data_IF_803192054076
#
_entry.id   IF_803192054076
#
_cell.length_a   1.000
_cell.length_b   1.000
_cell.length_c   1.000
_cell.angle_alpha   90.00
_cell.angle_beta   90.00
_cell.angle_gamma   90.00
#
_symmetry.space_group_name_H-M   'P 1'
#
loop_
_entity.id
_entity.type
_entity.pdbx_description
1 polymer ?
#
# COMPACT_ATOMS: atom_id res chain seq x y z
N UNK A 1 -13.93 -1.67 18.19
CA UNK A 1 -13.72 -2.86 17.00
C UNK A 1 -12.93 -3.79 17.58
N UNK A 2 -13.05 -4.72 18.15
CA UNK A 2 -12.42 -5.86 18.55
C UNK A 2 -11.81 -6.63 17.19
N UNK A 3 -10.45 -6.30 17.11
CA UNK A 3 -9.83 -7.44 16.27
C UNK A 3 -8.99 -8.79 17.14
N UNK A 4 -10.03 -8.90 18.37
CA UNK A 4 -9.71 -10.39 19.28
C UNK A 4 -9.62 -11.44 18.42
N UNK A 5 -8.42 -12.43 17.80
CA UNK A 5 -8.42 -13.44 16.81
C UNK A 5 -8.53 -13.16 15.58
N UNK A 6 -8.53 -12.19 15.20
CA UNK A 6 -8.49 -12.10 13.20
C UNK A 6 -7.17 -11.56 12.95
N UNK A 7 -6.94 -12.55 12.39
CA UNK A 7 -5.45 -12.73 11.44
C UNK A 7 -4.81 -11.51 10.60
N UNK A 8 -4.44 -10.66 10.57
CA UNK A 8 -4.01 -9.49 9.75
C UNK A 8 -2.68 -9.45 8.67
N UNK A 9 -2.64 -9.80 7.70
CA UNK A 9 -1.35 -9.72 6.82
C UNK A 9 -1.22 -8.93 6.41
N UNK A 10 0.21 -7.94 6.31
CA UNK A 10 0.66 -6.66 5.51
C UNK A 10 2.17 -6.63 5.39
N UNK A 11 1.80 -6.13 4.00
CA UNK A 11 3.16 -5.96 3.17
C UNK A 11 3.71 -4.91 3.52
N UNK A 12 5.44 -4.70 3.07
CA UNK A 12 5.96 -3.47 3.42
C UNK A 12 5.77 -3.31 5.04
N UNK A 13 5.71 -3.99 6.27
CA UNK A 13 5.69 -3.65 7.15
C UNK A 13 6.68 -3.10 7.71
N UNK A 14 7.85 -3.80 7.62
CA UNK A 14 9.28 -2.93 8.10
C UNK A 14 9.45 -1.38 8.38
N UNK A 15 8.51 -0.60 7.77
CA UNK A 15 8.75 1.26 7.75
C UNK A 15 7.50 1.79 7.55
N UNK A 16 7.12 2.55 8.03
CA UNK A 16 6.41 3.76 7.88
C UNK A 16 4.43 3.45 8.03
N UNK A 17 4.07 3.46 6.82
CA UNK A 17 2.63 3.12 7.06
C UNK A 17 2.24 1.51 7.45
N UNK A 18 2.58 0.69 7.08
CA UNK A 18 2.63 -0.70 7.14
C UNK A 18 2.94 -0.94 8.70
N UNK A 19 4.71 -0.42 9.20
CA UNK A 19 4.48 -0.37 9.98
C UNK A 19 4.06 -0.43 11.45
N UNK A 20 2.91 0.80 11.40
CA UNK A 20 2.10 1.94 12.23
C UNK A 20 0.87 0.79 12.22
N UNK A 21 0.33 0.24 11.08
CA UNK A 21 -1.04 -0.48 10.66
C UNK A 21 -0.58 -1.78 11.67
N UNK A 22 0.52 -2.62 11.65
CA UNK A 22 0.94 -3.70 12.13
C UNK A 22 0.89 -2.92 13.81
N UNK A 23 1.23 -2.24 14.30
CA UNK A 23 1.56 -1.42 15.78
C UNK A 23 0.15 -1.67 16.14
N UNK A 24 -0.86 -0.87 15.53
CA UNK A 24 -2.16 -0.29 15.85
C UNK A 24 -3.14 -1.39 15.80
N UNK A 25 -3.05 -2.37 15.07
CA UNK A 25 -3.79 -4.28 14.80
C UNK A 25 -3.23 -4.66 15.92
N UNK A 26 -2.29 -4.93 16.08
CA UNK A 26 -1.62 -5.59 17.25
C UNK A 26 -2.39 -5.06 18.49
N UNK A 27 -2.05 -3.84 18.99
CA UNK A 27 -2.73 -3.42 20.06
C UNK A 27 -4.33 -3.40 20.03
N UNK A 28 -5.26 -3.57 18.86
CA UNK A 28 -6.20 -4.25 18.93
C UNK A 28 -6.72 -5.82 19.06
N UNK A 29 -5.38 -6.74 19.31
CA UNK A 29 -5.79 -7.68 19.78
C UNK A 29 -5.50 -8.43 18.53
N UNK A 30 -5.27 -8.15 17.26
CA UNK A 30 -5.31 -9.04 15.91
C UNK A 30 -3.78 -9.83 16.17
N UNK A 31 -3.88 -10.83 15.41
CA UNK A 31 -2.54 -11.54 14.79
C UNK A 31 -1.91 -10.69 14.17
N UNK A 32 -0.73 -10.41 13.90
CA UNK A 32 -0.36 -10.10 12.60
C UNK A 32 0.91 -10.72 11.88
N UNK A 33 0.28 -10.75 10.47
CA UNK A 33 1.88 -11.50 9.63
C UNK A 33 2.86 -10.56 9.45
N UNK A 34 4.02 -10.18 9.04
CA UNK A 34 4.64 -9.18 8.80
C UNK A 34 5.21 -9.65 7.89
N UNK A 35 5.11 -8.91 6.66
CA UNK A 35 5.78 -9.36 5.11
C UNK A 35 7.13 -8.04 4.89
N UNK A 36 8.02 -8.21 4.49
CA UNK A 36 9.06 -6.96 3.80
C UNK A 36 10.28 -8.21 3.66
N UNK A 37 11.33 -7.34 2.81
CA UNK A 37 12.68 -7.29 2.61
C UNK A 37 13.22 -7.94 3.77
N UNK A 38 13.63 -7.20 4.21
CA UNK A 38 14.42 -7.01 5.76
C UNK A 38 13.61 -7.58 6.66
N UNK A 39 14.49 -8.98 7.18
CA UNK A 39 14.00 -9.98 8.02
C UNK A 39 14.27 -9.00 9.53
N UNK A 40 15.74 -8.27 9.90
CA UNK A 40 16.00 -7.93 11.09
C UNK A 40 14.76 -6.95 11.59
N UNK A 41 14.57 -5.89 10.37
CA UNK A 41 13.31 -5.11 10.79
C UNK A 41 12.02 -5.36 11.02
N UNK A 42 11.99 -6.47 10.42
CA UNK A 42 10.58 -7.22 11.04
C UNK A 42 10.84 -7.81 12.34
N UNK A 43 11.80 -8.72 12.81
CA UNK A 43 11.78 -9.24 13.78
C UNK A 43 11.92 -8.30 15.32
N UNK A 44 12.69 -7.16 14.88
CA UNK A 44 12.81 -5.66 15.68
C UNK A 44 11.25 -5.37 16.18
N UNK A 45 10.54 -5.39 15.52
CA UNK A 45 8.97 -4.93 15.12
C UNK A 45 8.30 -5.96 15.55
N UNK A 46 8.20 -6.93 15.12
CA UNK A 46 7.13 -8.14 16.17
C UNK A 46 7.57 -8.42 17.59
N UNK A 47 8.90 -8.12 17.97
CA UNK A 47 9.21 -7.95 19.50
C UNK A 47 8.63 -6.90 19.79
N UNK A 48 8.24 -5.72 19.33
CA UNK A 48 7.31 -4.28 20.04
C UNK A 48 6.21 -4.57 19.89
N UNK A 49 5.14 -5.24 18.99
CA UNK A 49 4.22 -5.47 19.38
C UNK A 49 3.53 -6.51 20.29
N UNK A 50 2.11 -5.67 20.96
CA UNK A 50 1.24 -6.09 21.63
C UNK A 50 1.07 -7.16 21.58
N UNK A 51 0.89 -8.54 22.39
CA UNK A 51 0.57 -9.26 22.06
C UNK A 51 1.21 -10.78 21.31
N UNK A 52 1.53 -12.04 21.41
CA UNK A 52 2.23 -13.13 21.03
C UNK A 52 2.41 -13.77 19.61
N UNK A 53 0.83 -13.49 19.25
CA UNK A 53 0.65 -14.53 17.74
C UNK A 53 0.80 -13.71 16.39
N UNK A 54 2.15 -13.10 16.44
CA UNK A 54 2.76 -12.64 15.21
C UNK A 54 3.69 -13.27 14.54
N UNK A 55 3.66 -13.59 13.32
CA UNK A 55 4.61 -13.96 12.68
C UNK A 55 5.56 -13.18 11.47
N UNK A 56 6.39 -13.64 11.22
CA UNK A 56 6.99 -12.94 9.50
C UNK A 56 7.32 -13.95 8.79
N UNK A 57 6.95 -13.99 7.26
CA UNK A 57 6.93 -14.22 6.27
C UNK A 57 7.37 -12.94 5.21
N UNK A 58 9.00 -13.45 4.95
CA UNK A 58 9.65 -12.45 4.28
C UNK A 58 9.10 -12.90 2.65
N UNK A 59 9.02 -11.42 2.45
CA UNK A 59 8.77 -10.92 0.55
C UNK A 59 9.64 -10.38 0.08
N UNK A 60 9.48 -10.83 -1.05
CA UNK A 60 9.92 -9.66 -2.24
C UNK A 60 9.19 -9.51 -3.62
N UNK A 61 8.42 -8.38 -3.12
CA UNK A 61 7.08 -8.14 -4.01
C UNK A 61 7.87 -7.45 -5.68
N UNK A 62 9.26 -7.80 -5.55
CA UNK A 62 10.00 -7.66 -7.16
C UNK A 62 9.63 -8.93 -8.12
N UNK A 63 9.78 -9.68 -6.93
CA UNK A 63 9.23 -11.40 -7.97
C UNK A 63 7.77 -11.89 -7.80
N UNK A 64 7.19 -11.55 -8.12
CA UNK A 64 5.75 -11.80 -8.39
C UNK A 64 5.07 -13.19 -8.37
N UNK A 65 6.17 -13.84 -9.33
CA UNK A 65 6.23 -15.61 -9.41
C UNK A 65 6.50 -16.19 -8.13
N UNK A 66 7.51 -15.89 -7.33
CA UNK A 66 8.25 -16.18 -6.55
C UNK A 66 7.10 -16.09 -5.45
N UNK A 67 6.60 -14.93 -5.04
CA UNK A 67 5.62 -14.25 -3.83
C UNK A 67 4.27 -15.52 -4.04
N UNK A 68 3.48 -15.33 -5.80
CA UNK A 68 2.72 -16.52 -5.45
C UNK A 68 2.94 -17.95 -5.06
N UNK A 69 4.22 -18.23 -6.17
CA UNK A 69 4.53 -19.98 -5.28
C UNK A 69 4.42 -20.51 -4.24
N UNK A 70 5.53 -18.99 -3.00
CA UNK A 70 6.41 -19.32 -1.85
C UNK A 70 4.73 -19.10 -1.21
N UNK A 71 3.92 -17.86 -1.35
CA UNK A 71 2.84 -17.97 -0.44
C UNK A 71 1.49 -19.30 -0.29
N UNK A 72 1.40 -19.64 -1.75
CA UNK A 72 0.63 -20.81 -2.48
C UNK A 72 1.16 -21.97 -1.21
N UNK A 73 2.07 -22.27 -1.45
CA UNK A 73 2.82 -22.93 -0.29
C UNK A 73 2.87 -23.34 0.76
N UNK A 74 2.75 -22.35 1.51
CA UNK A 74 2.48 -21.78 3.16
C UNK A 74 1.37 -21.54 3.91
N UNK A 75 0.06 -21.57 2.34
CA UNK A 75 -1.27 -20.92 3.20
C UNK A 75 -1.82 -21.93 4.07
N UNK A 76 -1.43 -23.29 4.20
CA UNK A 76 -1.92 -24.57 4.64
C UNK A 76 -1.34 -24.44 5.93
N UNK A 77 -0.41 -23.67 5.98
CA UNK A 77 0.53 -23.54 7.74
C UNK A 77 -0.05 -22.26 8.10
N UNK A 78 -0.67 -21.40 7.50
CA UNK A 78 -0.88 -20.31 8.35
C UNK A 78 -2.05 -20.03 8.76
N UNK A 79 -2.64 -19.57 10.17
CA UNK A 79 -4.09 -19.38 10.32
C UNK A 79 -5.15 -18.81 8.99
N UNK A 80 -6.07 -18.72 8.77
CA UNK A 80 -6.95 -18.06 8.26
C UNK A 80 -6.99 -16.56 8.17
N UNK A 81 -6.48 -16.08 7.17
CA UNK A 81 -6.32 -14.88 6.66
C UNK A 81 -7.24 -14.16 6.98
N UNK A 82 -8.26 -13.03 7.44
CA UNK A 82 -9.14 -12.48 7.88
C UNK A 82 -8.78 -10.94 6.98
N UNK A 83 -7.76 -10.20 6.92
CA UNK A 83 -7.51 -9.04 6.47
C UNK A 83 -6.27 -9.08 5.94
N UNK A 84 -6.29 -8.97 4.24
CA UNK A 84 -4.98 -8.79 3.61
C UNK A 84 -4.91 -7.63 3.35
N UNK A 85 -3.65 -6.73 3.84
CA UNK A 85 -2.94 -5.29 3.30
C UNK A 85 -2.25 -5.14 2.57
N UNK A 86 -1.81 -4.76 0.99
CA UNK A 86 -1.44 -4.75 0.35
C UNK A 86 -0.25 -3.49 0.36
N UNK A 87 0.28 -3.18 1.13
CA UNK A 87 1.04 -2.06 1.53
C UNK A 87 2.66 -1.61 0.73
N UNK A 88 3.08 -2.78 0.79
CA UNK A 88 4.36 -2.57 0.18
C UNK A 88 4.45 -2.05 -1.21
N UNK A 89 5.52 -1.13 -1.26
CA UNK A 89 5.58 -0.53 -2.55
C UNK A 89 6.81 0.59 -2.54
N UNK A 90 7.33 1.04 -3.96
CA UNK A 90 8.30 1.86 -3.97
C UNK A 90 7.66 3.44 -4.85
N UNK A 91 8.39 4.34 -4.45
CA UNK A 91 7.91 5.51 -5.58
C UNK A 91 9.54 5.67 -6.43
N UNK A 92 9.01 7.26 -7.09
CA UNK A 92 9.57 7.46 -8.03
C UNK A 92 9.85 9.17 -8.22
N UNK A 93 10.65 9.58 -8.41
CA UNK A 93 11.19 11.10 -8.82
C UNK A 93 12.17 11.32 -9.47
N UNK A 94 11.86 10.66 -10.55
CA UNK A 94 12.73 11.44 -11.87
C UNK A 94 11.86 12.13 -12.98
N UNK A 95 12.60 12.66 -14.12
CA UNK A 95 11.49 13.05 -14.82
C UNK A 95 11.71 11.90 -16.31
N UNK A 96 10.62 11.75 -17.44
CA UNK A 96 10.09 10.88 -17.88
C UNK A 96 11.32 10.63 -18.95
N UNK A 97 12.24 11.67 -19.24
CA UNK A 97 12.95 11.71 -20.65
C UNK A 97 14.55 11.43 -19.64
N UNK A 98 14.59 11.36 -18.64
CA UNK A 98 15.80 10.70 -17.84
C UNK A 98 15.36 9.79 -17.74
N UNK A 99 14.59 8.88 -17.46
CA UNK A 99 14.15 7.44 -16.64
C UNK A 99 14.50 6.84 -17.60
N UNK A 100 14.96 5.68 -17.15
CA UNK A 100 15.42 3.89 -17.27
C UNK A 100 14.04 3.36 -17.72
N UNK A 101 13.90 3.02 -18.90
CA UNK A 101 12.64 2.47 -18.94
C UNK A 101 12.23 1.05 -18.05
N UNK A 102 13.95 0.37 -17.51
CA UNK A 102 13.35 -0.81 -16.41
C UNK A 102 12.77 -0.01 -15.28
N UNK A 103 13.06 1.05 -14.66
CA UNK A 103 12.53 1.75 -13.85
C UNK A 103 11.05 1.58 -13.62
N UNK A 104 10.40 1.67 -14.93
CA UNK A 104 8.93 1.42 -15.00
C UNK A 104 8.43 0.26 -14.69
N UNK A 105 9.31 -0.80 -15.22
CA UNK A 105 9.32 -1.79 -14.86
C UNK A 105 9.63 -2.71 -13.78
N UNK A 106 10.35 -2.12 -12.75
CA UNK A 106 10.80 -1.89 -11.49
C UNK A 106 9.76 -1.73 -10.60
N UNK A 107 8.94 -0.50 -10.74
CA UNK A 107 7.45 0.06 -10.35
C UNK A 107 6.45 -0.93 -10.59
N UNK A 108 6.03 -1.23 -11.23
CA UNK A 108 5.22 -2.32 -11.82
C UNK A 108 5.12 -3.90 -11.39
N UNK A 109 6.30 -4.11 -11.43
CA UNK A 109 6.83 -5.52 -10.56
C UNK A 109 6.22 -5.30 -9.04
N UNK A 110 7.08 -4.09 -8.16
CA UNK A 110 6.60 -4.26 -6.75
C UNK A 110 5.55 -3.55 -6.26
N UNK A 111 4.80 -2.49 -7.47
CA UNK A 111 3.38 -1.96 -6.55
C UNK A 111 2.21 -2.66 -7.17
N UNK A 112 2.15 -3.33 -8.40
CA UNK A 112 1.20 -4.06 -9.02
C UNK A 112 1.22 -5.37 -9.04
N UNK A 113 2.18 -6.25 -9.46
CA UNK A 113 1.91 -7.22 -9.82
C UNK A 113 2.46 -8.08 -8.56
N UNK A 114 3.55 -7.64 -7.71
CA UNK A 114 3.71 -8.18 -6.52
C UNK A 114 2.30 -8.20 -5.67
N UNK A 115 1.72 -6.71 -5.55
CA UNK A 115 0.51 -7.06 -5.01
C UNK A 115 -0.87 -8.07 -5.32
N UNK A 116 -0.49 -8.09 -6.58
CA UNK A 116 -1.30 -9.53 -7.38
C UNK A 116 -1.95 -10.42 -7.17
N UNK A 117 0.07 -11.02 -7.02
CA UNK A 117 0.38 -12.53 -6.63
C UNK A 117 0.09 -12.54 -5.61
N UNK A 118 0.29 -11.63 -4.07
CA UNK A 118 -0.21 -12.25 -2.99
C UNK A 118 -1.57 -11.88 -3.43
N UNK A 119 -2.44 -11.31 -3.48
CA UNK A 119 -3.97 -11.09 -3.58
C UNK A 119 -4.38 -11.96 -4.05
N UNK A 120 -3.83 -12.96 -5.39
CA UNK A 120 -4.57 -14.15 -6.21
C UNK A 120 -4.33 -15.58 -5.14
N UNK A 121 -3.02 -15.53 -4.84
CA UNK A 121 -2.87 -16.66 -3.32
C UNK A 121 -3.77 -16.46 -2.52
N UNK A 122 -3.83 -15.57 -1.91
CA UNK A 122 -4.67 -15.30 -0.77
C UNK A 122 -6.39 -15.75 -0.59
N UNK A 123 -6.91 -14.74 -1.94
CA UNK A 123 -8.17 -14.48 -1.36
C UNK A 123 -9.14 -15.96 -2.14
N UNK A 124 -8.55 -17.01 -2.77
CA UNK A 124 -9.31 -18.15 -2.92
C UNK A 124 -10.20 -18.88 -1.29
N UNK A 125 -8.80 -18.50 -0.56
CA UNK A 125 -9.04 -19.28 0.75
C UNK A 125 -10.01 -18.58 1.75
N UNK A 126 -10.42 -16.84 1.25
CA UNK A 126 -11.44 -15.82 1.86
C UNK A 126 -12.42 -16.28 1.01
N UNK A 127 -12.37 -16.49 -0.27
CA UNK A 127 -13.90 -17.38 -0.87
C UNK A 127 -14.47 -18.19 -0.45
N UNK A 128 -13.40 -19.38 -0.09
CA UNK A 128 -14.04 -20.82 0.29
C UNK A 128 -15.15 -19.99 1.52
N UNK A 129 -14.20 -19.43 2.60
CA UNK A 129 -14.77 -18.73 3.95
C UNK A 129 -16.37 -17.77 3.77
N UNK A 130 -16.47 -17.56 2.39
CA UNK A 130 -17.31 -16.44 2.40
C UNK A 130 -16.68 -15.41 3.68
N UNK A 131 -15.88 -14.69 3.59
CA UNK A 131 -15.66 -13.85 4.54
C UNK A 131 -13.98 -13.82 4.49
N UNK A 132 -13.56 -12.45 4.35
CA UNK A 132 -12.25 -11.74 4.07
C UNK A 132 -12.10 -10.31 3.78
N UNK A 133 -10.89 -9.39 4.22
CA UNK A 133 -11.12 -8.13 3.89
C UNK A 133 -9.71 -8.13 3.11
N UNK A 134 -9.69 -7.01 1.50
CA UNK A 134 -8.43 -7.15 0.93
C UNK A 134 -8.46 -5.76 1.01
N UNK A 135 -7.49 -5.24 1.41
CA UNK A 135 -7.54 -3.43 1.80
C UNK A 135 -5.77 -3.11 0.45
N UNK A 136 -6.02 -2.40 -0.45
CA UNK A 136 -4.84 -2.14 -0.90
C UNK A 136 -4.30 -0.47 -0.75
N UNK A 137 -2.99 -0.54 -0.39
CA UNK A 137 -2.56 0.90 -0.54
C UNK A 137 -2.37 1.50 -1.78
N UNK A 138 -3.10 2.36 -2.64
CA UNK A 138 -2.82 2.91 -3.50
C UNK A 138 -1.91 4.33 -3.12
N UNK A 139 -2.46 5.44 -3.80
CA UNK A 139 -1.82 7.02 -3.55
C UNK A 139 -3.14 8.09 -3.78
N UNK A 140 -2.97 9.19 -3.76
CA UNK A 140 -3.53 10.49 -4.57
C UNK A 140 -2.91 10.27 -5.48
N UNK A 141 -1.51 9.89 -5.90
CA UNK A 141 -0.82 9.60 -7.06
C UNK A 141 -1.50 8.61 -8.17
N UNK A 142 -2.41 7.78 -7.70
CA UNK A 142 -3.38 6.97 -7.92
C UNK A 142 -4.90 7.57 -8.96
N UNK A 143 -4.70 8.59 -8.55
CA UNK A 143 -6.28 9.91 -9.19
C UNK A 143 -5.81 10.61 -9.81
N UNK A 144 -4.16 11.25 -9.37
CA UNK A 144 -3.95 12.48 -10.21
C UNK A 144 -2.42 12.43 -10.43
N UNK A 145 -2.30 13.12 -11.23
CA UNK A 145 -0.16 13.02 -11.73
C UNK A 145 0.08 13.97 -11.68
N UNK A 146 1.41 14.15 -11.29
CA UNK A 146 2.26 14.89 -10.97
C UNK A 146 3.69 14.92 -11.87
N UNK A 147 4.67 15.89 -11.88
CA UNK A 147 5.83 15.80 -12.30
C UNK A 147 6.52 14.91 -11.61
N UNK A 148 7.49 14.13 -12.21
CA UNK A 148 8.63 13.25 -11.45
C UNK A 148 8.20 12.41 -11.25
N UNK A 149 6.38 11.34 -11.62
CA UNK A 149 6.33 10.33 -10.68
C UNK A 149 5.40 9.78 -12.45
N UNK A 150 5.80 9.85 -13.75
CA UNK A 150 5.01 9.21 -14.40
C UNK A 150 5.15 7.70 -14.35
N UNK A 151 5.85 6.95 -13.29
CA UNK A 151 6.05 5.38 -13.52
C UNK A 151 5.20 5.35 -12.22
N UNK A 152 5.94 5.99 -11.33
CA UNK A 152 4.63 5.65 -10.21
C UNK A 152 3.28 5.76 -10.03
N UNK A 153 2.97 7.17 -10.94
CA UNK A 153 1.43 7.07 -10.58
C UNK A 153 0.68 6.30 -11.41
N UNK A 154 1.54 6.04 -13.01
CA UNK A 154 1.09 5.07 -13.24
C UNK A 154 1.13 3.42 -12.67
N UNK A 155 1.61 2.91 -12.34
CA UNK A 155 1.30 2.01 -10.68
C UNK A 155 0.33 2.18 -10.54
N UNK A 156 0.02 2.99 -9.38
CA UNK A 156 -0.96 3.63 -8.30
C UNK A 156 -2.00 3.46 -9.17
N UNK A 157 -2.37 3.88 -10.34
CA UNK A 157 -3.71 4.20 -11.16
C UNK A 157 -3.96 2.34 -11.50
N UNK A 158 -3.31 1.83 -11.85
CA UNK A 158 -3.35 0.39 -12.28
C UNK A 158 -3.72 -0.45 -11.14
N UNK A 159 -3.29 0.00 -9.33
CA UNK A 159 -3.91 -0.94 -8.45
C UNK A 159 -5.02 -0.03 -8.26
N UNK A 160 -5.92 1.10 -8.56
CA UNK A 160 -7.01 1.45 -8.28
C UNK A 160 -7.77 0.77 -9.28
N UNK A 161 -7.35 0.61 -10.75
CA UNK A 161 -8.52 -0.07 -11.48
C UNK A 161 -8.99 -1.64 -11.19
N UNK A 162 -7.68 -2.47 -10.79
CA UNK A 162 -7.24 -3.45 -10.50
C UNK A 162 -8.46 -3.60 -9.15
N UNK A 163 -8.50 -3.06 -8.00
CA UNK A 163 -9.21 -2.70 -7.10
C UNK A 163 -10.71 -2.39 -7.60
N UNK A 164 -11.14 -1.67 -8.05
CA UNK A 164 -12.67 -1.73 -8.51
C UNK A 164 -13.15 -2.72 -9.23
N UNK A 165 -12.63 -3.54 -10.18
CA UNK A 165 -12.49 -4.54 -10.80
C UNK A 165 -12.48 -6.01 -9.42
N UNK A 166 -12.07 -6.18 -9.42
CA UNK A 166 -11.30 -7.05 -7.88
C UNK A 166 -12.86 -6.79 -6.64
N UNK A 167 -13.48 -5.88 -6.56
CA UNK A 167 -14.16 -5.75 -5.64
C UNK A 167 -15.98 -5.81 -6.54
N UNK A 168 -15.88 -5.70 -7.74
CA UNK A 168 -17.02 -6.40 -8.08
C UNK A 168 -17.04 -7.75 -8.52
N UNK A 169 -16.12 -8.29 -8.97
CA UNK A 169 -15.61 -9.88 -8.68
C UNK A 169 -15.83 -10.89 -7.66
N UNK A 170 -15.46 -10.04 -6.16
CA UNK A 170 -15.86 -11.04 -5.20
C UNK A 170 -16.89 -10.71 -4.21
N UNK A 171 -17.96 -9.21 -4.94
CA UNK A 171 -18.67 -9.09 -3.70
C UNK A 171 -19.97 -10.26 -3.48
N UNK A 172 -20.21 -10.99 -4.80
CA UNK A 172 -21.12 -12.05 -4.26
C UNK A 172 -20.20 -13.74 -3.62
N UNK A 173 -19.00 -13.03 -3.44
CA UNK A 173 -18.40 -14.30 -2.47
C UNK A 173 -18.23 -13.63 -0.66
N UNK A 174 -18.78 -12.37 -0.17
CA UNK A 174 -18.99 -11.35 0.70
C UNK A 174 -17.71 -10.90 1.24
N UNK A 175 -15.99 -10.61 0.20
CA UNK A 175 -15.06 -10.25 0.26
C UNK A 175 -15.64 -8.69 0.39
N UNK A 176 -14.54 -8.21 0.75
CA UNK A 176 -15.03 -6.44 1.66
C UNK A 176 -12.83 -5.92 0.75
N UNK A 177 -13.27 -5.35 -0.40
CA UNK A 177 -12.32 -4.59 -0.95
C UNK A 177 -11.89 -3.19 -0.80
N UNK A 178 -11.46 -2.48 -0.29
CA UNK A 178 -10.63 -1.40 0.49
C UNK A 178 -9.63 -0.74 -0.80
N UNK A 179 -9.50 0.32 -1.19
CA UNK A 179 -9.09 0.78 -1.66
C UNK A 179 -8.50 2.72 -1.20
N UNK A 180 -7.33 2.49 -0.36
CA UNK A 180 -6.98 3.21 0.31
C UNK A 180 -5.94 4.10 -0.78
N UNK A 181 -6.08 5.69 -0.51
CA UNK A 181 -5.41 6.27 -1.39
C UNK A 181 -4.96 7.68 -0.19
N UNK A 182 -3.63 7.31 0.35
CA UNK A 182 -2.62 8.40 1.00
C UNK A 182 -2.33 9.67 -0.14
N UNK A 183 -2.49 10.48 0.88
CA UNK A 183 -1.39 11.79 0.19
C UNK A 183 -0.59 11.67 1.07
N UNK A 184 0.60 13.00 1.27
CA UNK A 184 1.47 13.53 1.94
C UNK A 184 1.61 12.61 3.39
N UNK A 185 2.05 11.80 3.68
CA UNK A 185 2.20 10.78 4.99
C UNK A 185 3.60 11.15 5.69
N UNK A 186 3.84 11.40 6.39
CA UNK A 186 5.45 11.33 6.83
C UNK A 186 6.07 9.97 7.48
N UNK A 187 6.56 9.84 6.54
CA UNK A 187 7.26 8.34 6.17
C UNK A 187 8.71 8.19 5.35
N UNK A 188 9.39 7.26 5.57
CA UNK A 188 10.86 7.19 4.68
C UNK A 188 10.56 6.72 3.15
N UNK A 189 9.48 6.83 2.79
CA UNK A 189 8.98 6.33 1.26
C UNK A 189 9.83 7.45 0.25
N UNK A 190 10.08 8.34 1.07
CA UNK A 190 10.34 9.92 0.04
C UNK A 190 12.17 9.65 -0.06
N UNK A 191 12.58 8.98 1.18
CA UNK A 191 14.00 8.81 0.95
C UNK A 191 14.44 7.19 -0.08
N UNK A 192 13.73 6.49 -0.02
CA UNK A 192 13.42 4.98 -0.80
C UNK A 192 13.17 5.25 -2.27
N UNK A 193 12.60 6.75 -2.77
CA UNK A 193 12.24 7.18 -3.67
C UNK A 193 13.35 6.75 -5.12
N UNK A 194 12.72 5.98 -6.10
CA UNK A 194 14.12 5.49 -7.26
C UNK A 194 13.86 6.53 -8.05
N UNK A 195 15.70 7.37 -8.38
CA UNK A 195 16.18 8.44 -9.22
C UNK A 195 16.09 7.43 -10.58
N UNK A 196 16.66 7.96 -11.59
CA UNK A 196 16.57 7.72 -12.98
C UNK A 196 17.13 6.01 -13.88
N UNK A 197 17.99 5.66 -12.61
CA UNK A 197 18.39 4.77 -12.71
C UNK A 197 18.01 3.40 -11.56
N UNK A 198 17.14 3.65 -11.00
CA UNK A 198 15.99 2.76 -10.38
C UNK A 198 16.97 2.49 -9.12
N UNK A 199 17.53 3.11 -8.62
CA UNK A 199 18.44 3.42 -7.05
C UNK A 199 17.79 4.55 -6.34
N UNK A 200 18.05 3.92 -4.93
CA UNK A 200 17.25 4.85 -4.15
C UNK A 200 17.70 6.55 -3.57
N UNK A 201 17.67 7.38 -3.86
CA UNK A 201 17.19 8.72 -3.71
C UNK A 201 18.41 9.24 -2.69
N UNK A 202 18.11 8.51 -1.26
CA UNK A 202 18.24 8.87 -0.12
C UNK A 202 18.17 10.19 0.10
N UNK A 203 17.24 11.10 -0.36
CA UNK A 203 16.77 12.45 -0.22
C UNK A 203 15.17 12.70 0.21
N UNK A 204 15.64 13.45 1.43
CA UNK A 204 13.94 14.05 1.96
C UNK A 204 12.89 14.79 1.10
N UNK A 205 11.61 14.83 1.34
CA UNK A 205 10.91 15.30 0.45
C UNK A 205 10.04 16.29 1.21
N UNK A 206 10.42 18.06 1.21
CA UNK A 206 9.42 19.03 1.67
C UNK A 206 8.06 18.46 1.91
N UNK A 207 7.39 18.32 0.82
CA UNK A 207 6.02 17.48 0.48
C UNK A 207 5.96 16.07 2.19
N UNK A 208 6.13 15.38 1.94
CA UNK A 208 6.29 14.12 2.68
C UNK A 208 6.51 14.45 4.24
N UNK A 209 7.44 15.31 4.48
CA UNK A 209 7.94 15.94 5.88
C UNK A 209 7.47 16.71 6.74
N UNK A 210 6.26 17.69 6.01
CA UNK A 210 5.42 18.48 6.11
C UNK A 210 3.89 17.66 5.73
N UNK A 211 3.69 16.09 5.58
CA UNK A 211 2.82 15.51 5.87
C UNK A 211 2.18 15.30 7.20
N UNK A 212 0.84 14.30 6.57
CA UNK A 212 0.26 13.94 7.87
C UNK A 212 1.01 12.62 8.99
N UNK A 213 1.03 13.05 10.00
CA UNK A 213 1.76 11.77 10.95
C UNK A 213 0.90 10.59 10.22
N UNK A 214 2.13 9.49 10.35
CA UNK A 214 1.58 8.35 10.31
C UNK A 214 0.71 7.15 11.21
N UNK A 215 0.96 8.03 12.54
CA UNK A 215 0.14 7.35 13.15
C UNK A 215 -1.63 7.77 13.41
N UNK A 216 -1.91 9.00 12.86
CA UNK A 216 -2.83 9.63 12.72
C UNK A 216 -3.39 9.39 11.10
N UNK A 217 -2.69 8.90 10.07
CA UNK A 217 -2.82 8.13 9.29
C UNK A 217 -3.38 6.81 9.17
N UNK A 218 -2.79 5.81 10.11
CA UNK A 218 -3.23 4.34 10.25
C UNK A 218 -4.39 4.60 10.75
N UNK A 219 -4.49 5.63 12.10
CA UNK A 219 -6.22 5.43 12.55
C UNK A 219 -7.04 5.66 11.76
N UNK A 220 -6.62 6.44 11.04
CA UNK A 220 -7.87 6.67 9.62
C UNK A 220 -8.15 5.79 8.81
N UNK A 221 -7.16 5.32 8.54
CA UNK A 221 -7.37 3.79 7.62
C UNK A 221 -7.91 2.86 8.35
N UNK A 222 -8.00 2.65 9.59
CA UNK A 222 -8.16 1.40 10.70
C UNK A 222 -9.77 1.82 10.64
N UNK A 223 -10.26 3.19 10.91
CA UNK A 223 -11.83 3.55 10.68
C UNK A 223 -12.29 3.52 8.93
N UNK A 224 -11.72 3.12 8.36
CA UNK A 224 -12.20 2.97 6.76
C UNK A 224 -12.28 1.39 6.82
N UNK A 225 -11.17 0.94 7.18
CA UNK A 225 -11.55 -0.52 7.14
C UNK A 225 -12.38 -1.08 8.00
N UNK A 226 -12.43 -0.52 9.55
CA UNK A 226 -13.76 -1.14 9.87
C UNK A 226 -15.01 -0.39 9.86
N UNK A 227 -15.05 0.50 8.80
CA UNK A 227 -16.73 0.95 8.48
C UNK A 227 -16.93 0.40 6.94
N UNK A 228 -16.19 -0.44 6.91
CA UNK A 228 -16.22 -0.97 4.91
C UNK A 228 -16.10 0.11 4.49
N UNK A 229 -15.50 0.57 4.27
CA UNK A 229 -15.24 1.61 2.95
C UNK A 229 -14.80 0.90 1.61
N UNK A 230 -15.27 1.59 0.47
CA UNK A 230 -14.86 0.88 -0.63
C UNK A 230 -13.62 2.11 -1.18
N UNK A 231 -13.96 2.92 -0.51
CA UNK A 231 -12.17 3.68 -1.44
C UNK A 231 -12.50 4.71 -0.54
N UNK A 232 -10.99 5.41 0.21
CA UNK A 232 -11.03 6.23 1.14
C UNK A 232 -9.40 7.30 0.34
N UNK A 233 -9.66 8.72 0.72
CA UNK A 233 -8.58 9.70 0.44
C UNK A 233 -8.32 9.85 2.22
N UNK A 234 -6.86 9.86 2.25
CA UNK A 234 -6.29 9.73 3.75
C UNK A 234 -5.12 10.84 3.30
N UNK A 235 -5.67 12.00 3.73
CA UNK A 235 -4.47 13.05 3.12
C UNK A 235 -5.06 14.85 3.87
N UNK A 236 -4.20 15.32 4.06
CA UNK A 236 -4.73 17.00 4.13
C UNK A 236 -4.43 17.95 3.35
N UNK A 237 -4.89 19.36 3.40
CA UNK A 237 -4.99 20.02 2.66
C UNK A 237 -5.32 19.68 1.46
N UNK A 238 -4.32 20.41 0.32
CA UNK A 238 -4.34 20.12 -1.11
C UNK A 238 -4.30 19.01 -1.18
N UNK A 239 -3.41 17.58 -1.36
CA UNK A 239 -2.94 16.65 -1.77
C UNK A 239 -4.82 15.67 -1.05
N UNK A 240 -5.61 15.73 0.11
CA UNK A 240 -6.74 14.96 0.34
C UNK A 240 -8.13 16.15 -1.08
N UNK A 241 -7.65 17.34 -1.61
CA UNK A 241 -8.83 18.21 -2.59
C UNK A 241 -8.27 17.35 -3.94
N UNK A 242 -6.90 17.00 -3.97
CA UNK A 242 -6.46 17.59 -5.33
C UNK A 242 -7.53 16.28 -6.67
N UNK A 243 -7.59 14.95 -6.09
CA UNK A 243 -8.84 14.28 -6.70
C UNK A 243 -10.11 14.99 -7.06
N UNK A 244 -10.70 15.55 -6.34
CA UNK A 244 -11.74 16.35 -6.68
C UNK A 244 -11.31 17.87 -7.43
N UNK A 245 -10.62 18.31 -6.86
CA UNK A 245 -10.38 19.59 -8.19
C UNK A 245 -10.06 19.15 -9.25
N UNK A 246 -8.95 17.80 -9.90
CA UNK A 246 -8.82 17.05 -11.29
C UNK A 246 -10.38 16.68 -11.56
N UNK A 247 -11.85 16.10 -10.96
CA UNK A 247 -12.62 15.17 -11.55
C UNK A 247 -13.34 16.45 -12.29
N UNK A 248 -13.75 17.51 -11.58
CA UNK A 248 -14.44 18.92 -11.70
C UNK A 248 -14.16 19.91 -12.43
N UNK A 249 -12.30 20.19 -12.62
CA UNK A 249 -12.07 21.06 -12.80
C UNK A 249 -10.55 20.73 -13.67
N UNK A 250 -10.27 19.68 -14.59
CA UNK A 250 -9.19 19.29 -15.18
C UNK A 250 -8.31 20.22 -15.68
N UNK A 251 -9.05 21.11 -16.18
CA UNK A 251 -7.94 22.49 -16.73
C UNK A 251 -6.77 22.71 -16.28
N UNK A 252 -7.89 23.04 -15.05
CA UNK A 252 -6.92 24.12 -13.82
C UNK A 252 -5.82 23.51 -13.16
N UNK A 253 -6.34 22.10 -12.84
CA UNK A 253 -5.75 21.26 -12.01
C UNK A 253 -4.61 20.94 -12.60
N UNK A 254 -4.20 20.82 -14.17
CA UNK A 254 -3.14 20.14 -15.24
C UNK A 254 -1.90 21.61 -15.25
N UNK A 255 -2.82 23.11 -15.56
CA UNK A 255 -1.55 24.30 -15.69
C UNK A 255 -0.86 24.08 -14.04
N UNK A 256 -2.13 24.04 -12.84
CA UNK A 256 -1.66 23.96 -11.98
C UNK A 256 -0.52 23.31 -11.57
N UNK A 257 -0.47 21.47 -11.94
CA UNK A 257 0.46 20.55 -11.83
C UNK A 257 1.54 20.55 -12.85
N UNK A 258 1.59 21.54 -13.89
CA UNK A 258 2.83 21.88 -14.63
C UNK A 258 3.54 22.97 -14.20
N UNK A 259 2.97 24.17 -13.33
CA UNK A 259 3.98 25.02 -12.78
C UNK A 259 4.24 24.42 -11.66
N UNK A 260 4.07 23.56 -10.82
CA UNK A 260 4.37 23.78 -9.74
C UNK A 260 5.61 22.55 -9.39
N UNK A 261 6.92 22.65 -8.93
CA UNK A 261 8.02 22.13 -8.99
C UNK A 261 8.26 21.43 -7.86
N UNK A 262 7.72 20.40 -7.90
CA UNK A 262 8.06 18.85 -6.76
C UNK A 262 9.54 18.50 -6.20
N UNK A 263 10.51 19.64 -6.64
CA UNK A 263 11.77 19.22 -6.49
C UNK A 263 11.83 20.03 -4.78
#
# INVERSE_FOLDING_TARGET
MHYNNKTVWITGASSGIGKELAIQFAALGANVILSARSVDKLNELKQSLHGDGHSIVPLDLSAPEAVLAQVTDLLDTLPPIDILINNGGVSQRSLFLENDFTVYRQLMEVNYFGLIALTKAVAPSMVARQSGSIVSISSVAGKVGSKFRTGYSGSKYAVVGFMDCLRAELAEHNIHCLTICPGSIKTAIAHNSLNEQGIAQNKPEHSIENGMDVSVAAKKMLHAIDNKKDEVIVGKGLSGWAPTIKRFFPRLFNRLTAKTNYR
#
